data_IF_614018620907
#
_entry.id   IF_614018620907
#
_cell.length_a   1.000
_cell.length_b   1.000
_cell.length_c   1.000
_cell.angle_alpha   90.00
_cell.angle_beta   90.00
_cell.angle_gamma   90.00
#
_symmetry.space_group_name_H-M   'P 1'
#
loop_
_entity.id
_entity.type
_entity.pdbx_description
1 polymer ?
#
# COMPACT_ATOMS: atom_id res chain seq x y z
N UNK A 1 -19.55 1.61 -3.76
CA UNK A 1 -20.43 1.71 -4.69
C UNK A 1 -20.42 1.04 -5.63
N UNK A 2 -19.26 0.89 -6.74
CA UNK A 2 -18.91 0.24 -7.14
C UNK A 2 -18.94 -1.45 -7.02
N UNK A 3 -17.96 -1.62 -5.98
CA UNK A 3 -17.98 -2.95 -5.38
C UNK A 3 -19.38 -3.30 -5.09
N UNK A 4 -20.11 -2.84 -4.23
CA UNK A 4 -21.80 -3.24 -4.38
C UNK A 4 -22.32 -3.87 -5.57
N UNK A 5 -22.26 -3.13 -7.13
CA UNK A 5 -22.15 -3.02 -8.34
C UNK A 5 -21.95 -4.41 -8.37
N UNK A 6 -20.80 -4.73 -8.60
CA UNK A 6 -20.19 -6.53 -8.69
C UNK A 6 -21.00 -7.47 -8.04
N UNK A 7 -20.89 -7.22 -7.07
CA UNK A 7 -21.62 -8.29 -6.37
C UNK A 7 -23.03 -8.05 -6.54
N UNK A 8 -23.86 -7.38 -6.64
CA UNK A 8 -25.13 -7.40 -7.40
C UNK A 8 -25.09 -8.17 -8.56
N UNK A 9 -24.67 -8.02 -9.64
CA UNK A 9 -24.39 -8.50 -11.10
C UNK A 9 -24.04 -9.57 -10.92
N UNK A 10 -22.89 -10.60 -9.84
CA UNK A 10 -22.43 -11.68 -9.87
C UNK A 10 -23.03 -12.64 -8.89
N UNK A 11 -24.18 -11.93 -7.91
CA UNK A 11 -24.75 -12.43 -7.09
C UNK A 11 -25.49 -14.04 -7.53
N UNK A 12 -25.06 -15.31 -6.85
CA UNK A 12 -25.33 -16.48 -7.00
C UNK A 12 -24.57 -17.52 -8.06
N UNK A 13 -22.83 -16.91 -8.08
CA UNK A 13 -22.04 -18.07 -8.13
C UNK A 13 -21.72 -18.25 -6.93
N UNK A 14 -22.21 -19.77 -6.93
CA UNK A 14 -22.28 -20.50 -6.31
C UNK A 14 -21.31 -22.09 -6.37
N UNK A 15 -19.70 -21.94 -7.48
CA UNK A 15 -19.89 -23.36 -7.79
C UNK A 15 -18.04 -23.04 -7.19
N UNK A 16 -17.61 -22.18 -6.42
CA UNK A 16 -16.38 -21.86 -5.79
C UNK A 16 -15.42 -21.16 -6.32
N UNK A 17 -15.22 -20.83 -7.55
CA UNK A 17 -14.96 -20.26 -8.68
C UNK A 17 -14.47 -18.77 -8.37
N UNK A 18 -15.26 -18.04 -7.52
CA UNK A 18 -15.47 -16.19 -7.79
C UNK A 18 -14.43 -16.12 -7.29
N UNK A 19 -14.09 -14.92 -7.69
CA UNK A 19 -12.64 -14.05 -7.06
C UNK A 19 -13.14 -12.84 -6.20
N UNK A 20 -12.14 -12.39 -5.72
CA UNK A 20 -12.67 -10.57 -5.08
C UNK A 20 -12.92 -9.60 -6.05
N UNK A 21 -12.60 -9.69 -7.61
CA UNK A 21 -13.14 -9.07 -8.59
C UNK A 21 -14.32 -9.12 -8.61
N UNK A 22 -15.14 -10.38 -8.71
CA UNK A 22 -16.59 -11.38 -8.82
C UNK A 22 -17.36 -10.79 -7.72
N UNK A 23 -16.72 -10.03 -6.74
CA UNK A 23 -17.70 -9.94 -5.16
C UNK A 23 -17.76 -10.95 -4.16
N UNK A 24 -16.64 -12.06 -4.31
CA UNK A 24 -16.41 -12.76 -3.40
C UNK A 24 -15.30 -11.98 -2.61
N UNK A 25 -16.61 -11.12 -1.56
CA UNK A 25 -15.65 -10.31 0.04
C UNK A 25 -15.41 -10.79 0.85
N UNK A 26 -15.53 -12.35 0.85
CA UNK A 26 -15.15 -13.01 2.08
C UNK A 26 -14.33 -14.14 1.81
N UNK A 27 -13.99 -14.50 0.74
CA UNK A 27 -12.84 -15.29 -0.29
C UNK A 27 -13.60 -16.42 -0.17
N UNK A 28 -14.68 -17.42 -0.20
CA UNK A 28 -15.14 -18.46 -0.19
C UNK A 28 -14.98 -19.16 -1.54
N UNK A 29 -14.84 -18.44 -2.72
CA UNK A 29 -15.08 -18.40 -3.85
C UNK A 29 -16.80 -18.65 -3.84
N UNK A 30 -17.68 -18.22 -3.75
CA UNK A 30 -19.13 -17.40 -4.25
C UNK A 30 -19.31 -16.25 -3.90
N UNK A 31 -20.21 -15.62 -4.61
CA UNK A 31 -21.34 -14.70 -4.41
C UNK A 31 -22.26 -14.31 -3.92
N UNK A 32 -22.58 -14.05 -2.34
CA UNK A 32 -23.90 -14.55 -1.49
C UNK A 32 -23.98 -13.80 -0.73
N UNK A 33 -24.98 -13.79 -0.15
CA UNK A 33 -25.64 -13.15 1.18
C UNK A 33 -24.67 -12.86 2.66
N UNK A 34 -23.52 -13.72 2.19
CA UNK A 34 -22.14 -13.59 3.36
C UNK A 34 -21.35 -12.58 2.80
N UNK A 35 -21.22 -12.29 1.50
CA UNK A 35 -20.35 -11.06 0.79
C UNK A 35 -20.94 -9.77 1.25
N UNK A 36 -22.06 -9.85 1.10
CA UNK A 36 -22.91 -9.01 0.98
C UNK A 36 -23.08 -8.03 2.85
N UNK A 37 -22.77 -9.01 3.77
CA UNK A 37 -22.55 -8.67 5.00
C UNK A 37 -21.10 -7.92 5.09
N UNK A 38 -20.08 -8.70 4.26
CA UNK A 38 -18.63 -7.99 4.69
C UNK A 38 -19.15 -6.48 3.96
N UNK A 39 -19.57 -6.67 3.08
CA UNK A 39 -19.53 -5.28 1.91
C UNK A 39 -20.10 -3.94 2.91
N UNK A 40 -21.55 -4.53 3.65
CA UNK A 40 -22.17 -3.78 4.74
C UNK A 40 -20.88 -3.17 5.81
N UNK A 41 -20.61 -4.18 6.56
CA UNK A 41 -19.52 -3.99 7.42
C UNK A 41 -18.47 -2.75 7.44
N UNK A 42 -17.92 -3.02 6.06
CA UNK A 42 -17.15 -1.94 5.92
C UNK A 42 -17.43 -0.51 5.04
N UNK A 43 -19.26 -0.67 4.69
CA UNK A 43 -19.37 0.42 4.40
C UNK A 43 -19.20 2.01 4.81
N UNK A 44 -18.62 3.08 4.67
CA UNK A 44 -18.83 4.10 5.22
C UNK A 44 -17.80 4.02 6.04
N UNK A 45 -16.90 2.76 6.33
CA UNK A 45 -15.77 3.18 7.66
C UNK A 45 -14.98 3.32 6.53
N UNK A 46 -13.88 4.68 7.19
CA UNK A 46 -12.83 4.97 6.73
C UNK A 46 -11.76 3.89 7.31
N UNK A 47 -11.14 3.67 6.36
CA UNK A 47 -9.91 2.84 6.52
C UNK A 47 -8.56 3.34 7.54
N UNK A 48 -8.69 2.82 8.60
CA UNK A 48 -7.84 3.35 9.72
C UNK A 48 -6.56 4.07 8.60
N UNK A 49 -6.20 5.01 8.96
CA UNK A 49 -5.50 5.98 7.89
C UNK A 49 -4.05 5.98 8.16
N UNK A 50 -3.21 5.11 7.49
CA UNK A 50 -2.44 4.63 7.93
C UNK A 50 -1.69 6.01 8.06
N UNK A 51 -1.13 5.52 9.45
CA UNK A 51 -0.02 6.58 10.00
C UNK A 51 1.11 6.57 9.04
N UNK A 52 1.15 7.86 8.35
CA UNK A 52 2.32 8.03 7.70
C UNK A 52 3.43 8.90 8.64
N UNK A 53 3.97 7.91 9.44
CA UNK A 53 5.02 8.26 10.12
C UNK A 53 6.32 9.20 9.48
N UNK A 54 6.50 9.85 9.94
CA UNK A 54 7.53 11.40 9.08
C UNK A 54 8.76 10.00 8.92
N UNK A 55 9.40 10.04 7.80
CA UNK A 55 10.29 9.18 7.44
C UNK A 55 11.85 10.11 8.40
N UNK A 56 11.95 9.81 8.92
CA UNK A 56 13.38 11.03 9.28
C UNK A 56 14.24 11.69 7.92
N UNK A 57 14.19 12.47 7.98
CA UNK A 57 14.84 13.35 6.87
C UNK A 57 15.83 12.69 6.51
N UNK A 58 16.12 12.70 4.96
CA UNK A 58 17.40 11.42 4.53
C UNK A 58 18.78 12.32 5.33
N UNK A 59 19.33 10.79 5.48
CA UNK A 59 20.66 11.12 5.83
C UNK A 59 21.48 11.42 4.60
N UNK A 60 21.24 11.67 3.12
CA UNK A 60 21.99 12.64 1.83
C UNK A 60 22.41 13.57 2.50
N UNK A 61 21.79 14.40 3.10
CA UNK A 61 22.71 15.74 3.51
C UNK A 61 24.04 15.52 3.81
N UNK A 62 23.98 14.73 5.08
CA UNK A 62 24.82 14.42 5.77
C UNK A 62 26.20 13.84 4.71
N UNK A 63 25.50 12.00 4.25
CA UNK A 63 26.67 11.81 3.20
C UNK A 63 26.82 12.66 2.25
N UNK A 64 26.05 13.62 1.97
CA UNK A 64 26.74 14.29 0.61
C UNK A 64 27.97 15.80 1.19
N UNK A 65 27.65 16.19 2.48
CA UNK A 65 28.34 17.08 3.05
C UNK A 65 29.70 16.05 3.92
N UNK A 66 29.56 14.76 4.28
CA UNK A 66 30.62 14.43 4.42
C UNK A 66 31.62 13.37 3.50
N UNK A 67 30.99 13.32 2.28
CA UNK A 67 31.43 13.04 0.97
C UNK A 67 32.58 14.33 0.33
N UNK A 68 31.85 15.05 0.48
CA UNK A 68 32.19 16.93 0.01
C UNK A 68 33.55 17.40 0.76
N UNK A 69 33.46 16.53 1.80
CA UNK A 69 34.88 16.81 3.19
C UNK A 69 35.84 16.27 3.37
N UNK A 70 35.39 15.01 2.67
CA UNK A 70 36.75 13.73 2.16
C UNK A 70 37.24 14.21 1.07
N UNK A 71 36.48 14.11 0.01
CA UNK A 71 36.83 14.79 -1.37
C UNK A 71 38.31 16.37 -1.17
N UNK A 72 37.74 17.12 -0.39
CA UNK A 72 38.32 18.19 -0.44
C UNK A 72 39.95 17.83 0.68
N UNK A 73 39.74 17.00 0.94
CA UNK A 73 40.83 17.18 2.72
C UNK A 73 41.74 15.75 1.49
N UNK A 74 41.25 14.89 0.80
CA UNK A 74 42.35 14.13 0.14
C UNK A 74 42.62 14.86 -1.45
N UNK A 75 42.33 16.02 -1.47
CA UNK A 75 42.93 16.80 -2.63
C UNK A 75 44.06 17.78 -1.98
N UNK A 76 43.48 18.40 -0.50
CA UNK A 76 44.72 19.36 -0.31
C UNK A 76 46.14 18.51 -0.14
N UNK A 77 46.24 17.01 0.69
CA UNK A 77 46.92 16.25 0.99
C UNK A 77 48.08 16.04 -0.31
N UNK A 78 47.21 15.61 -1.44
CA UNK A 78 48.38 15.75 -2.79
C UNK A 78 48.92 16.35 -3.57
N UNK A 79 48.68 17.76 -2.95
CA UNK A 79 49.27 18.44 -3.81
C UNK A 79 50.79 19.34 -3.02
N UNK A 80 50.49 18.56 -1.43
CA UNK A 80 51.96 18.98 -0.91
C UNK A 80 53.13 18.05 -1.06
N UNK A 81 53.28 16.99 -1.54
CA UNK A 81 54.00 16.48 -2.24
C UNK A 81 54.45 16.50 -3.49
#
# INVERSE_FOLDING_TARGET
GADFLTWQRNFGIDDGTALMVDGDANGDGNVNDADLTVWQSQFGTSPATSVVSAVPEPTTLALALGGLTLVLAGRARRRTT
#
